data_IF_997532940874
#
_entry.id   IF_997532940874
#
_cell.length_a   1.000
_cell.length_b   1.000
_cell.length_c   1.000
_cell.angle_alpha   90.00
_cell.angle_beta   90.00
_cell.angle_gamma   90.00
#
_symmetry.space_group_name_H-M   'P 1'
#
loop_
_entity.id
_entity.type
_entity.pdbx_description
1 polymer ?
#
# COMPACT_ATOMS: atom_id res chain seq x y z
N UNK A 1 2.24 -3.56 -3.91
CA UNK A 1 2.36 -5.04 -3.12
C UNK A 1 2.46 -5.80 -4.43
N UNK A 2 1.90 -6.41 -5.39
CA UNK A 2 1.51 -7.10 -6.40
C UNK A 2 2.99 -7.29 -6.96
N UNK A 3 3.92 -6.20 -7.41
CA UNK A 3 5.09 -6.30 -8.02
C UNK A 3 6.10 -6.44 -7.35
N UNK A 4 6.07 -6.16 -5.54
CA UNK A 4 6.76 -6.81 -4.71
C UNK A 4 6.89 -8.02 -4.51
N UNK A 5 5.51 -8.90 -4.74
CA UNK A 5 5.39 -10.25 -4.37
C UNK A 5 5.74 -10.94 -5.97
N UNK A 6 5.52 -10.67 -7.16
CA UNK A 6 6.32 -10.72 -8.15
C UNK A 6 7.67 -10.99 -8.52
N UNK A 7 8.12 -10.20 -7.97
CA UNK A 7 9.65 -9.98 -7.68
C UNK A 7 10.04 -10.54 -7.05
N UNK A 8 9.75 -10.68 -5.84
CA UNK A 8 10.27 -11.77 -4.41
C UNK A 8 10.13 -13.32 -5.38
N UNK A 9 9.21 -13.26 -6.06
CA UNK A 9 8.45 -14.97 -6.95
C UNK A 9 9.84 -15.23 -7.62
N UNK A 10 10.04 -14.12 -8.80
CA UNK A 10 10.79 -14.36 -9.90
C UNK A 10 12.71 -14.45 -9.33
N UNK A 11 12.42 -14.09 -8.41
CA UNK A 11 13.87 -14.03 -7.53
C UNK A 11 14.00 -15.53 -6.68
N UNK A 12 12.89 -16.13 -6.45
CA UNK A 12 12.87 -17.42 -5.35
C UNK A 12 12.97 -17.02 -3.87
N UNK A 13 12.69 -15.70 -3.63
CA UNK A 13 12.37 -15.19 -2.21
C UNK A 13 11.05 -15.14 -1.67
N UNK A 14 11.23 -16.52 -1.21
CA UNK A 14 9.72 -16.93 -0.82
C UNK A 14 9.76 -16.09 0.74
N UNK A 15 10.36 -15.87 1.34
CA UNK A 15 10.41 -15.02 2.75
C UNK A 15 9.73 -13.28 2.07
N UNK A 16 10.22 -12.65 1.39
CA UNK A 16 9.83 -11.52 0.18
C UNK A 16 8.47 -11.71 0.04
N UNK A 17 8.39 -12.96 -0.73
CA UNK A 17 6.90 -13.16 -1.17
C UNK A 17 5.88 -13.12 0.41
N UNK A 18 6.08 -13.39 1.36
CA UNK A 18 5.12 -13.93 2.39
C UNK A 18 4.91 -12.74 3.15
N UNK A 19 6.14 -11.72 3.60
CA UNK A 19 6.13 -10.48 3.56
C UNK A 19 4.95 -9.14 2.94
N UNK A 20 5.14 -9.60 1.39
CA UNK A 20 4.11 -9.01 0.75
C UNK A 20 2.93 -9.32 1.05
N UNK A 21 2.53 -10.70 0.43
CA UNK A 21 1.39 -11.12 0.97
C UNK A 21 0.59 -11.23 1.80
N UNK A 22 1.34 -10.81 2.81
CA UNK A 22 0.52 -11.14 4.54
C UNK A 22 0.71 -9.74 4.90
N UNK A 23 2.05 -9.16 5.55
CA UNK A 23 1.83 -8.13 6.34
C UNK A 23 1.60 -6.87 5.66
N UNK A 24 2.30 -6.65 4.33
CA UNK A 24 2.28 -5.58 4.08
C UNK A 24 0.60 -5.36 2.61
N UNK A 25 0.32 -6.62 2.52
CA UNK A 25 -1.36 -6.27 2.35
C UNK A 25 -2.20 -6.00 3.25
N UNK A 26 -2.20 -6.61 4.68
CA UNK A 26 -2.76 -6.53 5.74
C UNK A 26 -3.02 -4.50 6.17
N UNK A 27 -1.60 -4.14 5.79
CA UNK A 27 -0.94 -2.91 6.25
C UNK A 27 -1.84 -1.60 5.14
N UNK A 28 -2.10 -2.23 4.29
CA UNK A 28 -2.58 -1.62 2.96
C UNK A 28 -4.38 -1.80 2.69
N UNK A 29 -4.70 -2.79 3.54
CA UNK A 29 -6.31 -3.55 4.11
C UNK A 29 -6.64 -1.85 4.86
N UNK A 30 -5.83 -2.35 5.82
CA UNK A 30 -6.13 -1.31 6.74
C UNK A 30 -6.03 0.07 6.37
N UNK A 31 -5.20 0.68 5.87
CA UNK A 31 -5.45 1.80 5.27
C UNK A 31 -6.49 2.11 4.48
N UNK A 32 -6.97 1.33 3.32
CA UNK A 32 -8.02 1.70 3.04
C UNK A 32 -9.02 1.67 3.66
N UNK A 33 -9.31 0.93 4.02
CA UNK A 33 -10.48 0.81 5.52
C UNK A 33 -10.61 2.30 6.22
N UNK A 34 -9.60 2.64 7.19
CA UNK A 34 -9.59 3.69 7.11
C UNK A 34 -9.89 5.47 6.69
N UNK A 35 -9.50 4.95 5.24
CA UNK A 35 -9.44 6.25 3.80
C UNK A 35 -11.12 6.10 3.45
N UNK A 36 -11.61 5.19 4.42
CA UNK A 36 -13.36 5.08 4.24
C UNK A 36 -13.90 4.49 2.87
N UNK A 37 -12.70 3.48 2.21
CA UNK A 37 -12.84 1.93 1.53
C UNK A 37 -14.03 1.04 1.93
N UNK A 38 -15.30 0.73 1.22
CA UNK A 38 -15.73 -0.16 1.80
C UNK A 38 -16.71 -0.35 0.63
N UNK A 39 -16.34 -0.50 -0.58
CA UNK A 39 -16.66 -1.15 -1.78
C UNK A 39 -16.25 -2.14 -1.60
N UNK A 40 -17.63 -3.73 -1.92
CA UNK A 40 -17.53 -4.56 -1.86
C UNK A 40 -17.29 -5.74 -3.10
N UNK A 41 -16.72 -4.75 -4.33
CA UNK A 41 -16.15 -5.47 -5.23
C UNK A 41 -14.91 -5.37 -5.16
N UNK A 42 -14.10 -4.32 -4.67
CA UNK A 42 -12.96 -3.93 -4.32
C UNK A 42 -12.07 -4.67 -3.22
N UNK A 43 -13.39 -5.13 -2.20
CA UNK A 43 -13.37 -6.05 -1.02
C UNK A 43 -12.92 -7.37 -1.72
N UNK A 44 -13.98 -8.04 -2.75
CA UNK A 44 -13.68 -9.58 -3.75
C UNK A 44 -12.53 -9.51 -4.14
N UNK A 45 -11.75 -8.62 -4.72
CA UNK A 45 -10.54 -7.96 -5.91
C UNK A 45 -9.28 -7.98 -5.16
N UNK A 46 -9.77 -8.10 -3.86
CA UNK A 46 -8.42 -8.02 -2.57
C UNK A 46 -8.34 -9.41 -2.09
N UNK A 47 -9.31 -9.98 -2.23
CA UNK A 47 -9.52 -11.63 -1.06
C UNK A 47 -9.10 -12.46 -2.47
N UNK A 48 -9.52 -12.29 -4.09
CA UNK A 48 -9.44 -13.30 -4.69
C UNK A 48 -7.75 -12.98 -4.93
N UNK A 49 -7.06 -11.76 -4.85
CA UNK A 49 -5.54 -11.40 -5.42
C UNK A 49 -4.62 -12.06 -3.67
N UNK A 50 -5.23 -11.83 -2.59
CA UNK A 50 -4.66 -12.34 -1.71
C UNK A 50 -4.65 -13.87 -1.37
N UNK A 51 -5.84 -14.24 -2.11
CA UNK A 51 -5.84 -16.42 -1.95
C UNK A 51 -4.92 -16.46 -2.86
N UNK A 52 -4.39 -16.31 -4.36
CA UNK A 52 -3.99 -16.66 -4.77
C UNK A 52 -2.22 -16.39 -4.19
N UNK A 53 -1.64 -15.16 -3.96
CA UNK A 53 -0.93 -14.79 -3.20
C UNK A 53 -0.44 -15.86 -1.81
N UNK A 54 -0.78 -15.89 -1.35
CA UNK A 54 -0.80 -16.72 -0.12
C UNK A 54 -0.86 -18.12 -0.65
N UNK A 55 -1.03 -18.82 -1.57
CA UNK A 55 -1.40 -19.83 -1.74
C UNK A 55 -0.12 -21.17 -1.95
N UNK A 56 1.14 -20.09 -2.27
CA UNK A 56 2.57 -20.90 -2.03
C UNK A 56 2.80 -20.97 -0.49
N UNK A 57 2.45 -20.52 0.17
CA UNK A 57 2.85 -20.90 2.05
C UNK A 57 1.86 -21.28 2.68
N UNK A 58 0.60 -21.35 2.66
CA UNK A 58 -0.56 -22.01 2.59
C UNK A 58 -1.62 -22.30 1.95
N UNK A 59 -1.22 -23.45 1.36
CA UNK A 59 -2.25 -23.85 0.68
C UNK A 59 -3.50 -24.30 0.73
N UNK A 60 -3.47 -25.09 1.92
CA UNK A 60 -4.96 -25.63 2.45
C UNK A 60 -6.09 -24.52 2.58
N UNK A 61 -5.28 -23.23 3.39
CA UNK A 61 -6.55 -22.14 3.94
C UNK A 61 -6.48 -21.13 2.73
N UNK A 62 -5.83 -21.50 1.46
CA UNK A 62 -6.08 -20.67 0.01
C UNK A 62 -6.89 -21.34 -0.55
N UNK A 63 -7.04 -22.95 -0.44
CA UNK A 63 -8.07 -23.69 -1.46
C UNK A 63 -9.33 -23.41 -0.34
N UNK A 64 -9.67 -23.68 0.80
CA UNK A 64 -10.81 -22.78 1.47
C UNK A 64 -11.45 -21.78 1.14
N UNK A 65 -10.21 -20.61 1.20
CA UNK A 65 -10.52 -18.98 0.66
C UNK A 65 -11.32 -19.34 -0.70
N UNK A 66 -10.71 -19.97 -1.73
CA UNK A 66 -10.94 -20.10 -3.09
C UNK A 66 -12.40 -20.92 -3.44
N UNK A 67 -12.71 -21.89 -2.19
CA UNK A 67 -13.94 -22.22 -2.44
C UNK A 67 -14.92 -21.55 -1.76
N UNK A 68 -14.91 -20.80 -0.89
CA UNK A 68 -15.91 -19.75 -0.13
C UNK A 68 -16.17 -18.66 -1.48
N UNK A 69 -15.37 -18.09 -2.05
CA UNK A 69 -14.94 -17.26 -3.17
C UNK A 69 -16.26 -17.69 -4.08
N UNK A 70 -16.73 -19.07 -4.08
CA UNK A 70 -17.97 -19.88 -5.31
C UNK A 70 -16.68 -20.53 -6.08
N UNK A 71 -15.77 -20.45 -6.45
CA UNK A 71 -14.82 -21.82 -7.38
C UNK A 71 -14.99 -23.19 -7.33
N UNK A 72 -14.93 -23.94 -7.76
CA UNK A 72 -15.24 -25.58 -7.74
C UNK A 72 -13.80 -25.94 -8.13
N UNK A 73 -13.00 -25.23 -8.56
CA UNK A 73 -11.35 -25.83 -8.74
C UNK A 73 -10.28 -25.72 -7.92
N UNK A 74 -9.12 -25.85 -8.02
CA UNK A 74 -8.13 -25.79 -7.59
C UNK A 74 -7.58 -24.34 -7.58
N UNK A 75 -7.23 -23.22 -6.63
CA UNK A 75 -6.22 -22.19 -6.57
C UNK A 75 -5.14 -22.65 -7.35
N UNK A 76 -4.55 -23.42 -7.23
CA UNK A 76 -3.45 -23.49 -7.76
C UNK A 76 -3.23 -24.25 -9.14
N UNK A 77 -4.30 -24.83 -9.85
CA UNK A 77 -4.18 -25.10 -11.40
C UNK A 77 -4.76 -23.63 -12.23
N UNK A 78 -5.07 -22.71 -11.55
CA UNK A 78 -5.34 -20.98 -12.08
C UNK A 78 -3.78 -20.55 -12.27
N UNK A 79 -3.76 -19.73 -13.18
CA UNK A 79 -2.76 -18.94 -13.88
C UNK A 79 -2.90 -17.65 -13.38
N UNK A 80 -2.58 -16.99 -12.27
CA UNK A 80 -2.73 -15.54 -11.69
C UNK A 80 -2.20 -15.01 -12.69
N UNK A 81 -3.01 -14.19 -13.40
CA UNK A 81 -2.98 -13.47 -14.42
C UNK A 81 -2.39 -11.70 -13.92
N UNK A 82 -1.31 -11.22 -13.49
CA UNK A 82 -0.51 -9.97 -12.93
C UNK A 82 -1.78 -9.09 -14.07
N UNK A 83 -1.84 -7.68 -13.20
CA UNK A 83 -2.66 -6.63 -13.71
C UNK A 83 -0.89 -6.10 -14.52
N UNK A 84 -1.37 -5.35 -15.37
CA UNK A 84 0.12 -4.52 -16.25
C UNK A 84 0.29 -3.77 -15.62
N UNK A 85 1.44 -3.02 -16.10
CA UNK A 85 1.83 -1.58 -15.52
C UNK A 85 0.95 -0.71 -15.13
N UNK A 86 0.94 0.54 -14.10
CA UNK A 86 0.06 1.51 -13.58
C UNK A 86 0.18 2.25 -14.30
N UNK A 87 -1.43 2.85 -14.97
CA UNK A 87 -1.71 3.59 -15.46
C UNK A 87 -1.08 5.31 -15.55
N UNK A 88 -0.70 6.47 -15.86
CA UNK A 88 -0.47 7.39 -14.91
C UNK A 88 -1.47 7.96 -13.99
N UNK A 89 -2.96 7.63 -14.27
CA UNK A 89 -3.57 8.85 -12.90
C UNK A 89 -3.57 7.59 -11.95
N UNK A 90 -3.78 6.29 -12.26
CA UNK A 90 -2.85 5.57 -10.57
C UNK A 90 -2.15 5.39 -10.15
N UNK A 91 -0.65 5.54 -10.77
CA UNK A 91 0.52 6.48 -10.34
C UNK A 91 0.13 7.48 -9.43
N UNK A 92 -0.38 8.21 -10.08
CA UNK A 92 -0.69 9.68 -9.51
C UNK A 92 -1.63 9.65 -8.22
N UNK A 93 -2.55 8.93 -8.05
CA UNK A 93 -3.88 8.79 -6.92
C UNK A 93 -2.76 7.69 -6.14
N UNK A 94 -1.74 6.93 -6.14
CA UNK A 94 -0.35 6.02 -5.52
C UNK A 94 0.07 7.05 -4.91
N UNK A 95 0.54 8.07 -5.65
CA UNK A 95 1.81 9.14 -5.29
C UNK A 95 1.00 10.13 -4.24
N UNK A 96 -0.30 10.16 -4.16
CA UNK A 96 -1.17 11.06 -3.04
C UNK A 96 -1.43 10.55 -2.21
N UNK A 97 -1.33 9.59 -1.86
CA UNK A 97 -1.83 8.22 -1.05
C UNK A 97 -0.70 7.94 -0.43
N UNK A 98 0.95 7.62 -0.81
CA UNK A 98 1.82 7.83 -0.43
C UNK A 98 1.82 8.94 0.61
N UNK A 99 2.25 10.51 -0.49
CA UNK A 99 2.07 11.32 0.74
C UNK A 99 1.34 11.41 1.57
N UNK A 100 0.20 11.45 1.79
CA UNK A 100 -0.41 11.28 3.11
C UNK A 100 -0.39 10.45 4.32
N UNK A 101 0.02 9.50 3.91
CA UNK A 101 0.78 8.56 4.94
C UNK A 101 2.04 9.30 5.48
N UNK A 102 2.74 9.19 4.68
CA UNK A 102 4.01 10.43 5.27
C UNK A 102 3.33 11.70 6.29
N UNK A 103 2.75 12.04 5.45
CA UNK A 103 2.18 13.51 6.49
C UNK A 103 1.62 13.20 7.54
N UNK A 104 0.86 12.16 7.60
CA UNK A 104 0.69 11.52 8.92
C UNK A 104 1.33 11.06 9.98
N UNK A 105 2.21 10.47 9.82
CA UNK A 105 3.39 9.83 10.23
C UNK A 105 4.05 11.04 11.04
N UNK A 106 4.58 11.88 9.94
CA UNK A 106 5.16 13.44 10.61
C UNK A 106 4.11 14.21 11.81
N UNK A 107 2.86 14.73 11.51
CA UNK A 107 2.38 14.54 12.04
C UNK A 107 2.01 14.29 13.44
N UNK A 108 2.11 12.61 13.34
CA UNK A 108 2.19 11.90 14.49
C UNK A 108 3.33 12.51 15.28
N UNK A 109 4.40 12.03 14.89
CA UNK A 109 5.91 12.12 15.62
C UNK A 109 5.93 14.03 16.02
N UNK A 110 5.18 14.79 15.49
CA UNK A 110 5.33 16.20 16.09
C UNK A 110 3.92 16.44 17.31
N UNK A 111 3.12 16.13 16.87
CA UNK A 111 2.15 15.49 17.97
C UNK A 111 2.93 14.72 19.41
N UNK A 112 3.57 13.80 19.20
CA UNK A 112 4.34 13.06 20.66
C UNK A 112 5.13 13.58 20.75
N UNK A 113 5.98 14.59 20.21
CA UNK A 113 7.31 15.44 20.46
C UNK A 113 6.35 16.50 21.78
N UNK A 114 5.20 17.64 20.97
CA UNK A 114 4.55 18.73 21.55
C UNK A 114 3.58 17.80 22.33
N UNK A 115 3.68 16.65 22.85
CA UNK A 115 2.26 16.39 24.40
C UNK A 115 3.55 16.62 25.26
N UNK A 116 5.19 15.38 24.58
CA UNK A 116 6.24 15.53 25.74
C UNK A 116 6.54 16.47 26.20
N UNK A 117 6.43 17.96 25.26
CA UNK A 117 6.76 19.64 26.41
C UNK A 117 5.77 20.11 26.77
N UNK A 118 4.40 20.04 26.28
CA UNK A 118 3.03 20.55 26.77
C UNK A 118 2.66 19.89 28.37
N UNK A 119 2.85 18.66 28.01
CA UNK A 119 2.32 18.04 29.86
C UNK A 119 1.10 17.11 29.38
N UNK A 120 0.65 17.72 27.88
CA UNK A 120 -0.55 16.68 27.37
C UNK A 120 -0.73 17.11 25.75
N UNK A 121 -1.98 15.89 25.24
CA UNK A 121 -2.16 16.40 24.13
C UNK A 121 -2.49 17.87 23.34
N UNK A 122 -2.05 17.96 22.22
CA UNK A 122 -1.67 19.27 21.83
C UNK A 122 -3.60 18.99 20.90
N UNK A 123 -4.06 20.66 21.42
CA UNK A 123 -5.69 20.55 20.85
C UNK A 123 -5.98 21.25 19.56
N UNK A 124 -4.91 21.55 18.89
CA UNK A 124 -5.16 21.92 17.90
C UNK A 124 -3.70 21.63 16.79
N UNK A 125 -4.00 21.77 15.91
CA UNK A 125 -2.41 21.72 14.74
C UNK A 125 -2.69 22.39 13.58
N UNK A 126 -2.13 23.19 12.78
CA UNK A 126 -1.95 24.41 11.90
C UNK A 126 -1.07 23.71 10.89
N UNK A 127 -1.89 23.26 9.65
CA UNK A 127 -0.58 23.05 8.60
C UNK A 127 -0.36 23.97 7.48
N UNK A 128 1.11 24.07 7.16
CA UNK A 128 0.93 25.32 6.25
C UNK A 128 1.47 24.82 4.99
N UNK A 129 0.74 24.84 3.86
CA UNK A 129 1.02 24.44 2.79
C UNK A 129 1.91 25.53 1.72
N UNK A 130 2.75 25.17 1.27
CA UNK A 130 3.79 25.57 0.29
C UNK A 130 2.95 26.19 -0.64
N UNK A 131 3.38 27.56 -1.51
CA UNK A 131 2.70 28.25 -2.55
C UNK A 131 3.15 27.47 -3.88
N UNK A 132 2.68 27.54 -4.77
CA UNK A 132 2.62 26.57 -6.13
C UNK A 132 4.11 26.49 -6.64
N UNK A 133 4.73 27.91 -6.71
CA UNK A 133 5.86 28.09 -7.00
C UNK A 133 7.08 27.67 -6.40
N UNK A 134 7.18 27.61 -4.93
CA UNK A 134 7.82 26.88 -4.33
C UNK A 134 7.96 25.36 -4.59
N UNK A 135 7.17 24.96 -4.90
CA UNK A 135 7.23 23.43 -5.33
C UNK A 135 7.81 23.34 -6.33
N UNK A 136 7.74 24.68 -7.86
CA UNK A 136 8.40 24.61 -9.08
C UNK A 136 10.19 25.07 -8.82
N UNK A 137 9.99 25.80 -7.80
CA UNK A 137 11.53 26.24 -7.91
C UNK A 137 12.52 24.91 -7.02
N UNK A 138 11.94 24.05 -6.26
CA UNK A 138 12.33 23.00 -5.41
C UNK A 138 12.56 22.12 -6.30
N UNK A 139 11.45 21.64 -7.00
CA UNK A 139 12.08 20.32 -8.24
C UNK A 139 12.26 21.12 -9.38
N UNK A 140 12.96 21.78 -9.61
CA UNK A 140 13.94 22.88 -10.58
C UNK A 140 15.23 22.77 -9.90
N UNK A 141 15.40 22.83 -8.76
CA UNK A 141 16.71 22.89 -7.26
C UNK A 141 17.35 21.20 -7.20
N UNK A 142 16.36 20.49 -7.30
CA UNK A 142 16.44 18.72 -7.51
C UNK A 142 16.92 18.53 -8.55
N UNK A 143 16.06 19.09 -9.50
CA UNK A 143 16.69 18.61 -10.87
C UNK A 143 18.16 18.80 -12.02
N UNK A 144 18.29 20.43 -11.10
CA UNK A 144 19.71 20.63 -11.18
C UNK A 144 20.90 19.98 -11.03
N UNK A 145 20.46 19.55 -9.33
CA UNK A 145 21.58 18.91 -8.82
C UNK A 145 21.90 17.59 -9.22
N UNK A 146 20.91 16.66 -9.60
CA UNK A 146 20.97 15.06 -9.96
C UNK A 146 21.39 15.11 -11.49
N UNK A 147 21.64 16.66 -12.07
CA UNK A 147 22.41 16.35 -13.43
C UNK A 147 24.01 16.99 -13.57
N UNK A 148 24.45 17.38 -12.38
CA UNK A 148 25.71 17.23 -11.77
C UNK A 148 26.44 16.70 -11.04
#
# INVERSE_FOLDING_TARGET
MRNQWQDAMNQYDLRGAVDASHFDLIKDINWYRRRGGENPVVGLEILETWTHMISIATPHLAEDWWQMLGNEDLVASRVFDLPGPLRADELSALDAENYLRSFLEQARKVAKIATKHIGGPPQSAVAYITRPWRKELAQAAIAHLAQG
#
